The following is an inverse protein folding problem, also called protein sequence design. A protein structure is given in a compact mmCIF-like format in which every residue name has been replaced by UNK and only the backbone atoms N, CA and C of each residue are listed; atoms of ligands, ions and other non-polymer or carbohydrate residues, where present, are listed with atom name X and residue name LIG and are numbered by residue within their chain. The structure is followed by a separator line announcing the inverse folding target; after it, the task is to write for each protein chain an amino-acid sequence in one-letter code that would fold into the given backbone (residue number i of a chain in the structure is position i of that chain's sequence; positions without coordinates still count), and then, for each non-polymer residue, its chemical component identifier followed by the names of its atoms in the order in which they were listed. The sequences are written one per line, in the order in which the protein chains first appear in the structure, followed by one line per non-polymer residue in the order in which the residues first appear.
data_IF_596217523484
#
_entry.id   IF_596217523484
#
_cell.length_a   1.000
_cell.length_b   1.000
_cell.length_c   1.000
_cell.angle_alpha   90.00
_cell.angle_beta   90.00
_cell.angle_gamma   90.00
#
_symmetry.space_group_name_H-M   'P 1'
#
loop_
_entity.id
_entity.type
_entity.pdbx_description
1 polymer ?
#
# COMPACT_ATOMS: atom_id res chain seq x y z
N UNK A 1 13.95 3.39 -6.37
CA UNK A 1 12.40 2.86 -5.97
C UNK A 1 12.10 3.74 -4.50
N UNK A 2 11.16 3.81 -4.66
CA UNK A 2 10.22 4.62 -3.39
C UNK A 2 9.18 3.90 -3.25
N UNK A 3 8.71 3.57 -2.18
CA UNK A 3 7.15 3.01 -2.25
C UNK A 3 6.30 3.94 -1.70
N UNK A 4 5.18 4.27 -1.63
CA UNK A 4 4.08 5.41 -1.45
C UNK A 4 2.61 4.94 -1.19
N UNK A 5 2.06 4.62 0.38
CA UNK A 5 1.00 4.08 0.75
C UNK A 5 0.35 5.21 0.78
N UNK A 6 -1.01 4.99 -0.08
CA UNK A 6 -2.36 6.32 0.28
C UNK A 6 -3.21 5.63 1.17
N UNK A 7 -3.56 5.70 1.88
CA UNK A 7 -4.57 5.36 3.20
C UNK A 7 -5.85 6.33 3.19
N UNK A 8 -7.52 5.95 2.83
CA UNK A 8 -8.39 6.52 2.94
C UNK A 8 -9.31 5.66 4.02
N UNK A 9 -9.88 6.49 5.15
CA UNK A 9 -10.89 5.91 6.25
C UNK A 9 -12.78 6.69 5.84
N UNK A 10 -13.24 5.74 6.28
CA UNK A 10 -14.74 6.08 6.82
C UNK A 10 -14.97 4.84 7.94
N UNK A 11 -14.88 5.61 9.11
CA UNK A 11 -15.26 4.89 10.53
C UNK A 11 -14.54 3.48 10.07
N UNK A 12 -15.07 2.68 10.30
CA UNK A 12 -14.21 1.15 10.38
C UNK A 12 -13.48 0.74 9.19
N UNK A 13 -14.27 1.86 7.79
CA UNK A 13 -13.89 1.18 6.48
C UNK A 13 -12.53 1.53 5.79
N UNK A 14 -11.77 1.44 5.63
CA UNK A 14 -10.55 1.23 4.35
C UNK A 14 -10.32 0.88 3.21
N UNK A 15 -9.83 1.76 3.09
CA UNK A 15 -8.84 1.68 1.06
C UNK A 15 -7.82 1.94 1.30
N UNK A 16 -6.89 1.10 1.15
CA UNK A 16 -5.58 1.69 0.74
C UNK A 16 -4.50 0.96 -0.47
N UNK A 17 -4.23 1.65 -0.80
CA UNK A 17 -3.10 1.75 -2.15
C UNK A 17 -2.05 1.78 -2.61
N UNK A 18 -0.41 1.10 -2.93
CA UNK A 18 0.50 1.44 -2.74
C UNK A 18 0.89 1.33 -4.20
N UNK A 19 1.91 2.67 -4.31
CA UNK A 19 2.36 2.75 -5.31
C UNK A 19 4.26 2.98 -5.80
N UNK A 20 4.98 1.93 -6.24
CA UNK A 20 6.54 2.31 -6.31
C UNK A 20 6.53 3.32 -7.66
N UNK A 21 7.82 4.27 -7.72
CA UNK A 21 7.88 5.28 -8.04
C UNK A 21 9.28 5.74 -8.17
N UNK A 22 10.01 5.13 -9.21
CA UNK A 22 11.30 5.32 -9.96
C UNK A 22 10.87 6.69 -10.38
N UNK A 23 11.77 7.90 -9.97
CA UNK A 23 11.73 9.11 -10.58
C UNK A 23 13.21 9.77 -10.13
N UNK A 24 13.35 10.90 -10.74
CA UNK A 24 14.23 12.04 -10.34
C UNK A 24 13.65 12.69 -9.69
N UNK A 25 12.25 13.09 -9.31
CA UNK A 25 11.79 13.96 -8.46
C UNK A 25 12.47 13.84 -6.91
N UNK A 26 12.44 14.84 -6.16
CA UNK A 26 12.12 15.30 -4.59
C UNK A 26 11.20 14.51 -3.98
N UNK A 27 10.87 13.71 -2.90
CA UNK A 27 10.85 12.70 -2.01
C UNK A 27 9.67 13.58 -1.44
N UNK A 28 9.76 14.49 -1.39
CA UNK A 28 8.04 15.82 -1.33
C UNK A 28 7.35 15.59 -2.51
N UNK A 29 7.45 15.88 -3.37
CA UNK A 29 7.32 16.03 -5.32
C UNK A 29 6.88 14.47 -5.39
N UNK A 30 7.17 13.37 -5.53
CA UNK A 30 7.04 11.86 -5.40
C UNK A 30 5.72 11.64 -4.58
N UNK A 31 5.55 12.24 -3.00
CA UNK A 31 4.32 12.16 -2.58
C UNK A 31 3.34 12.59 -3.00
N UNK A 32 3.52 14.25 -3.43
CA UNK A 32 2.32 14.74 -4.13
C UNK A 32 1.96 13.70 -5.16
N UNK A 33 2.69 13.27 -6.21
CA UNK A 33 2.31 12.44 -7.71
C UNK A 33 1.84 11.28 -7.08
N UNK A 34 1.90 10.53 -6.23
CA UNK A 34 1.70 9.41 -5.71
C UNK A 34 -0.08 9.61 -5.25
N UNK A 35 -0.31 10.61 -4.39
CA UNK A 35 -1.50 10.85 -3.36
C UNK A 35 -2.10 11.35 -5.06
N UNK A 36 -1.96 12.24 -5.84
CA UNK A 36 -2.89 12.54 -6.54
C UNK A 36 -3.52 11.37 -8.19
N UNK A 37 -2.35 10.91 -8.04
CA UNK A 37 -2.54 9.34 -9.28
C UNK A 37 -3.16 8.54 -8.74
N UNK A 38 -3.06 8.53 -6.97
CA UNK A 38 -3.66 7.05 -6.39
C UNK A 38 -5.37 7.62 -6.31
N UNK A 39 -5.56 8.59 -5.67
CA UNK A 39 -6.94 9.75 -5.53
C UNK A 39 -7.22 9.58 -6.92
N UNK A 40 -6.97 10.38 -8.15
CA UNK A 40 -7.67 10.14 -9.46
C UNK A 40 -7.90 9.00 -9.96
N UNK A 41 -7.23 7.66 -9.68
CA UNK A 41 -7.91 6.17 -9.95
C UNK A 41 -9.09 6.02 -9.11
N UNK A 42 -8.96 6.15 -7.85
CA UNK A 42 -10.26 5.86 -7.07
C UNK A 42 -11.15 6.85 -7.26
N UNK A 43 -11.52 8.00 -7.59
CA UNK A 43 -12.60 8.94 -7.85
C UNK A 43 -12.77 8.32 -9.21
N UNK A 44 -12.58 7.53 -10.51
CA UNK A 44 -12.69 7.24 -11.12
C UNK A 44 -13.54 5.70 -11.31
N UNK A 45 -13.31 5.07 -10.72
CA UNK A 45 -13.38 3.84 -9.70
C UNK A 45 -14.63 4.02 -9.20
N UNK A 46 -15.10 4.77 -8.00
CA UNK A 46 -15.98 4.84 -6.87
C UNK A 46 -16.93 5.88 -6.75
N UNK A 47 -15.94 6.76 -7.52
CA UNK A 47 -16.84 8.25 -8.02
C UNK A 47 -15.92 9.35 -6.71
N UNK A 48 -16.19 10.71 -7.31
CA UNK A 48 -15.86 11.66 -6.37
C UNK A 48 -16.30 12.21 -4.74
N UNK A 49 -17.85 11.59 -4.70
CA UNK A 49 -18.17 11.58 -3.66
C UNK A 49 -17.94 10.58 -2.85
N UNK A 50 -18.53 9.17 -3.27
CA UNK A 50 -17.52 8.37 -2.13
C UNK A 50 -16.15 8.55 -1.38
N UNK A 51 -15.01 9.60 -2.61
CA UNK A 51 -13.66 9.84 -1.87
C UNK A 51 -13.56 10.89 -0.89
N UNK A 52 -15.08 12.02 -1.40
CA UNK A 52 -14.61 13.16 -0.38
C UNK A 52 -15.44 12.66 0.86
N UNK A 53 -16.19 11.85 0.95
CA UNK A 53 -16.60 11.04 2.10
C UNK A 53 -15.54 10.31 2.89
N UNK A 54 -14.93 10.59 3.02
CA UNK A 54 -13.41 10.01 3.68
C UNK A 54 -13.07 10.90 5.04
N UNK A 55 -12.86 10.32 6.03
CA UNK A 55 -12.56 11.10 6.96
C UNK A 55 -11.17 11.59 7.57
N UNK A 56 -10.60 10.55 6.87
CA UNK A 56 -9.05 10.91 6.70
C UNK A 56 -8.48 10.14 4.77
N UNK A 57 -7.33 11.18 4.73
CA UNK A 57 -6.60 10.11 3.49
C UNK A 57 -5.36 11.03 3.92
N UNK A 58 -4.81 9.93 4.16
CA UNK A 58 -2.77 9.79 4.61
C UNK A 58 -2.30 9.00 3.04
N UNK A 59 -1.13 10.09 2.93
CA UNK A 59 -0.03 9.31 2.24
C UNK A 59 1.21 9.15 2.76
N UNK A 60 1.77 8.14 3.09
CA UNK A 60 3.14 7.74 3.41
C UNK A 60 4.01 6.76 2.88
N UNK A 61 5.49 7.51 2.85
CA UNK A 61 6.47 6.58 2.54
C UNK A 61 6.79 5.31 3.21
N UNK A 62 6.65 4.36 2.43
CA UNK A 62 6.81 2.54 2.60
C UNK A 62 7.84 2.59 2.90
N UNK A 63 8.54 2.70 4.37
CA UNK A 63 10.35 2.51 4.35
C UNK A 63 10.24 0.87 4.43
N UNK A 64 10.88 0.28 3.13
CA UNK A 64 10.74 -1.18 3.25
C UNK A 64 11.74 -1.81 4.31
N UNK A 65 11.16 -1.97 5.39
CA UNK A 65 11.48 -2.96 6.65
C UNK A 65 13.04 -3.70 6.16
N UNK A 66 13.59 -4.22 7.07
CA UNK A 66 14.85 -4.98 7.13
C UNK A 66 13.78 -6.30 6.74
N UNK A 67 13.66 -7.07 6.02
CA UNK A 67 13.19 -8.47 6.10
C UNK A 67 13.28 -9.05 6.51
N UNK A 68 12.38 -8.84 7.88
CA UNK A 68 11.98 -9.37 9.23
C UNK A 68 11.52 -11.25 7.99
N UNK A 69 12.51 -11.95 8.12
CA UNK A 69 12.28 -13.45 8.05
C UNK A 69 11.32 -13.57 8.76
N UNK A 70 9.97 -13.68 9.04
CA UNK A 70 8.86 -14.59 9.26
C UNK A 70 7.92 -14.38 8.40
N UNK A 71 8.61 -15.81 7.58
CA UNK A 71 7.52 -16.83 6.58
C UNK A 71 7.70 -17.95 7.82
N UNK A 72 6.83 -17.25 8.71
CA UNK A 72 6.70 -18.56 9.82
C UNK A 72 5.25 -17.96 11.01
N UNK A 73 4.02 -17.63 9.99
CA UNK A 73 2.44 -17.69 10.21
C UNK A 73 1.45 -17.88 9.22
N UNK A 74 2.12 -18.63 8.15
CA UNK A 74 1.09 -19.17 6.78
C UNK A 74 1.41 -21.11 6.97
N UNK A 75 0.60 -21.91 7.35
CA UNK A 75 0.47 -23.28 7.06
C UNK A 75 1.54 -23.97 8.58
N UNK A 76 -0.02 -23.63 9.63
CA UNK A 76 0.03 -24.68 10.07
C UNK A 76 -0.61 -25.77 9.69
N UNK A 77 -0.62 -27.06 8.46
CA UNK A 77 -0.84 -28.00 8.22
C UNK A 77 -0.23 -28.71 7.45
N UNK A 78 0.86 -29.95 7.86
CA UNK A 78 0.79 -30.72 7.70
C UNK A 78 1.14 -31.03 6.13
N UNK A 79 2.34 -31.60 5.95
CA UNK A 79 2.95 -33.39 6.22
C UNK A 79 4.14 -33.37 6.49
N UNK A 80 4.85 -34.32 6.64
CA UNK A 80 5.84 -34.86 6.77
C UNK A 80 5.82 -35.49 5.65
N UNK A 81 8.00 -35.81 5.02
CA UNK A 81 8.16 -36.80 4.20
C UNK A 81 9.55 -36.34 3.50
N UNK A 82 10.34 -36.35 3.47
CA UNK A 82 11.61 -37.52 3.24
C UNK A 82 12.46 -37.13 2.22
N UNK A 83 13.93 -37.37 2.47
CA UNK A 83 14.59 -37.83 1.32
C UNK A 83 15.14 -36.87 0.28
N UNK A 84 16.88 -36.19 0.36
CA UNK A 84 17.78 -36.79 -0.14
C UNK A 84 18.21 -36.23 -1.64
N UNK A 85 18.85 -35.43 -1.87
CA UNK A 85 20.13 -35.58 -2.31
C UNK A 85 20.93 -34.33 -2.05
#
# INVERSE_FOLDING_TARGET
MRTYSITATWGAMKLSEEMDITSDLTPDNEIHYAENFILDKWIRLFGDQFIKAADEITTKAVIPGPCSSSLAACDAKLEAEACQC
#
